data_IF_061702727473
#
_entry.id   IF_061702727473
#
_cell.length_a   1.000
_cell.length_b   1.000
_cell.length_c   1.000
_cell.angle_alpha   90.00
_cell.angle_beta   90.00
_cell.angle_gamma   90.00
#
_symmetry.space_group_name_H-M   'P 1'
#
loop_
_entity.id
_entity.type
_entity.pdbx_description
1 polymer ?
#
# COMPACT_ATOMS: atom_id res chain seq x y z
N UNK A 1 -3.14 -14.46 -8.56
CA UNK A 1 -3.06 -13.21 -9.11
C UNK A 1 -4.23 -12.50 -10.35
N UNK A 2 -5.10 -11.67 -9.99
CA UNK A 2 -5.73 -11.74 -11.33
C UNK A 2 -5.62 -11.26 -12.54
N UNK A 3 -5.60 -11.55 -13.81
CA UNK A 3 -5.22 -11.75 -14.99
C UNK A 3 -5.16 -9.77 -15.33
N UNK A 4 -5.64 -9.19 -15.01
CA UNK A 4 -6.07 -7.92 -15.60
C UNK A 4 -5.21 -6.94 -14.80
N UNK A 5 -4.51 -7.72 -13.76
CA UNK A 5 -3.23 -6.42 -12.64
C UNK A 5 -2.60 -5.98 -13.75
N UNK A 6 -1.89 -4.77 -13.71
CA UNK A 6 -1.57 -3.93 -14.87
C UNK A 6 -0.29 -2.94 -14.32
N UNK A 7 -0.94 -2.28 -13.36
CA UNK A 7 0.05 -1.46 -12.72
C UNK A 7 0.29 -1.33 -11.24
N UNK A 8 1.33 -1.33 -10.67
CA UNK A 8 1.53 -1.78 -9.22
C UNK A 8 1.77 -0.06 -8.80
N UNK A 9 1.04 0.24 -7.44
CA UNK A 9 1.35 1.42 -6.84
C UNK A 9 2.07 0.79 -5.23
N UNK A 10 3.13 0.87 -5.83
CA UNK A 10 4.07 0.28 -4.01
C UNK A 10 4.42 1.89 -3.14
N UNK A 11 4.50 1.66 -1.97
CA UNK A 11 4.49 3.03 -1.09
C UNK A 11 5.61 1.89 0.48
N UNK A 12 6.15 2.75 0.76
CA UNK A 12 6.78 2.04 1.77
C UNK A 12 6.45 3.12 3.36
N UNK A 13 6.58 2.43 4.51
CA UNK A 13 6.44 3.19 5.48
C UNK A 13 7.30 2.41 6.32
N UNK A 14 7.36 3.02 7.61
CA UNK A 14 8.75 2.62 8.86
C UNK A 14 7.90 2.39 10.47
N UNK A 15 7.60 1.52 10.98
CA UNK A 15 7.31 1.61 12.54
C UNK A 15 8.96 1.27 13.45
N UNK A 16 8.28 1.88 14.76
CA UNK A 16 9.23 1.25 15.78
C UNK A 16 8.97 -0.30 15.61
N UNK A 17 9.98 -1.08 16.68
CA UNK A 17 9.55 -2.30 17.26
C UNK A 17 8.57 -2.64 17.48
N UNK A 18 8.05 -1.70 18.69
CA UNK A 18 6.61 -1.98 19.62
C UNK A 18 6.27 -1.41 18.55
N UNK A 19 5.55 -1.17 17.75
CA UNK A 19 4.61 -0.14 17.14
C UNK A 19 4.14 -1.27 15.63
N UNK A 20 4.89 -1.98 15.59
CA UNK A 20 5.20 -2.88 14.21
C UNK A 20 3.76 -3.80 13.86
N UNK A 21 3.55 -4.94 15.12
CA UNK A 21 2.31 -5.44 15.39
C UNK A 21 1.10 -4.78 14.95
N UNK A 22 1.28 -3.45 15.64
CA UNK A 22 -0.33 -2.68 15.79
C UNK A 22 -0.40 -2.19 14.48
N UNK A 23 0.52 -1.63 13.67
CA UNK A 23 0.74 -1.14 12.33
C UNK A 23 0.11 -1.96 11.11
N UNK A 24 0.50 -3.67 11.45
CA UNK A 24 0.17 -4.84 10.97
C UNK A 24 -1.40 -5.06 10.47
N UNK A 25 -1.54 -4.68 11.95
CA UNK A 25 -2.89 -5.45 12.30
C UNK A 25 -3.91 -4.03 11.96
N UNK A 26 -3.58 -2.90 11.53
CA UNK A 26 -4.54 -1.85 11.38
C UNK A 26 -4.66 -1.92 10.05
N UNK A 27 -3.82 -2.39 9.14
CA UNK A 27 -3.39 -2.41 7.81
C UNK A 27 -4.24 -3.52 7.04
N UNK A 28 -4.76 -4.57 7.75
CA UNK A 28 -5.19 -5.59 7.64
C UNK A 28 -6.28 -5.53 7.49
N UNK A 29 -6.92 -5.04 9.02
CA UNK A 29 -8.30 -5.33 9.75
C UNK A 29 -8.65 -3.50 9.20
N UNK A 30 -8.15 -2.59 9.12
CA UNK A 30 -8.93 -1.34 8.76
C UNK A 30 -8.51 -0.87 7.54
N UNK A 31 -7.35 -0.15 7.47
CA UNK A 31 -7.07 -0.05 6.08
C UNK A 31 -7.70 -0.44 4.69
N UNK A 32 -7.09 -1.67 4.51
CA UNK A 32 -7.38 -2.47 3.20
C UNK A 32 -8.68 -2.51 2.83
N UNK A 33 -9.41 -3.44 4.58
CA UNK A 33 -10.89 -3.18 4.18
C UNK A 33 -11.70 -1.99 3.78
N UNK A 34 -11.35 -1.01 3.96
CA UNK A 34 -12.05 0.21 3.99
C UNK A 34 -12.00 0.64 2.15
N UNK A 35 -10.57 0.26 1.83
CA UNK A 35 -10.46 0.27 0.35
C UNK A 35 -11.50 -0.27 -0.35
N UNK A 36 -11.47 -1.35 -0.17
CA UNK A 36 -11.84 -2.35 -1.21
C UNK A 36 -13.77 -1.99 -0.58
N UNK A 37 -13.99 -1.52 0.19
CA UNK A 37 -15.42 -1.38 0.32
C UNK A 37 -15.85 -0.13 -0.49
N UNK A 38 -14.73 0.77 -0.95
CA UNK A 38 -14.97 2.05 -2.00
C UNK A 38 -15.55 1.35 -3.03
N UNK A 39 -15.19 0.01 -3.22
CA UNK A 39 -15.58 -0.81 -4.69
C UNK A 39 -15.28 -0.09 -6.11
N UNK A 40 -13.49 0.82 -5.65
CA UNK A 40 -12.94 1.47 -6.81
C UNK A 40 -12.75 0.62 -7.92
N UNK A 41 -13.27 1.55 -9.27
CA UNK A 41 -13.30 0.81 -10.67
C UNK A 41 -11.64 0.10 -11.15
N UNK A 42 -11.44 -0.79 -11.30
CA UNK A 42 -9.84 -1.00 -12.01
C UNK A 42 -9.25 -1.23 -10.52
N UNK A 43 -9.54 -1.56 -9.68
CA UNK A 43 -9.02 -1.87 -7.89
C UNK A 43 -8.71 -3.32 -8.28
N UNK A 44 -7.42 -4.22 -8.21
CA UNK A 44 -7.28 -5.68 -8.45
C UNK A 44 -7.10 -6.34 -7.34
N UNK A 45 -6.29 -5.72 -6.62
CA UNK A 45 -5.75 -6.43 -5.36
C UNK A 45 -4.87 -5.58 -4.60
N UNK A 46 -4.16 -5.97 -3.43
CA UNK A 46 -3.26 -5.38 -2.51
C UNK A 46 -2.92 -6.45 -1.78
N UNK A 47 -1.15 -6.01 -1.13
CA UNK A 47 -0.87 -7.10 -0.48
C UNK A 47 0.02 -6.15 0.92
N UNK A 48 0.10 -6.43 1.48
CA UNK A 48 0.97 -5.85 2.85
C UNK A 48 2.00 -7.03 3.07
N UNK A 49 3.41 -6.28 3.08
CA UNK A 49 4.82 -7.39 3.18
C UNK A 49 5.55 -6.36 4.50
N UNK A 50 5.96 -7.01 4.77
CA UNK A 50 6.90 -6.92 6.42
C UNK A 50 8.41 -7.49 6.42
N UNK A 51 9.49 -6.28 6.33
CA UNK A 51 10.34 -6.69 6.12
C UNK A 51 11.13 -7.80 7.06
N UNK A 52 11.47 -8.83 6.75
CA UNK A 52 11.92 -9.86 7.71
C UNK A 52 12.80 -9.30 9.36
N UNK A 53 14.06 -8.54 8.79
CA UNK A 53 15.07 -7.45 9.08
C UNK A 53 14.60 -6.58 10.05
N UNK A 54 14.93 -6.39 11.20
CA UNK A 54 14.88 -4.84 11.98
C UNK A 54 16.03 -3.96 11.13
N UNK A 55 16.10 -2.68 10.77
CA UNK A 55 17.25 -2.18 10.95
C UNK A 55 17.14 -0.72 11.67
N UNK A 56 18.13 -0.49 12.40
CA UNK A 56 18.48 0.95 12.83
C UNK A 56 16.81 1.11 13.87
N UNK A 57 16.69 0.29 14.30
CA UNK A 57 15.90 -0.06 15.32
C UNK A 57 14.56 0.21 14.84
N UNK A 58 14.09 -0.41 12.99
CA UNK A 58 12.60 0.04 12.37
C UNK A 58 12.53 -1.18 11.55
N UNK A 59 11.31 -0.96 11.84
CA UNK A 59 10.74 -1.91 11.02
C UNK A 59 9.80 -1.59 9.98
N UNK A 60 10.30 -2.34 8.09
CA UNK A 60 10.37 -1.56 6.94
C UNK A 60 8.77 -2.37 7.04
N UNK A 61 7.61 -1.39 6.04
CA UNK A 61 6.40 -2.16 6.04
C UNK A 61 6.58 -1.67 4.19
N UNK A 62 6.37 -2.44 3.11
CA UNK A 62 5.44 -2.26 1.85
C UNK A 62 4.16 -2.59 1.59
N UNK A 63 3.62 -1.68 0.93
CA UNK A 63 2.15 -2.01 0.72
C UNK A 63 2.40 -1.77 -1.07
N UNK A 64 1.75 -2.75 -1.98
CA UNK A 64 1.53 -3.12 -3.22
C UNK A 64 -0.05 -3.11 -3.77
N UNK A 65 -0.40 -2.20 -4.14
CA UNK A 65 -1.77 -1.75 -4.92
C UNK A 65 -1.80 -2.35 -6.20
N UNK A 66 -2.78 -3.31 -6.77
CA UNK A 66 -2.63 -3.71 -8.18
C UNK A 66 -4.14 -3.02 -8.38
N UNK A 67 -3.82 -2.21 -9.55
CA UNK A 67 -4.67 -1.29 -10.63
C UNK A 67 -4.73 -2.05 -12.02
N UNK A 68 -5.77 -1.68 -12.55
CA UNK A 68 -6.11 -2.04 -14.48
C UNK A 68 -5.26 -1.25 -15.10
N UNK A 69 -5.05 -0.05 -14.43
CA UNK A 69 -4.61 1.10 -15.06
C UNK A 69 -4.06 2.08 -14.68
N UNK A 70 -3.51 3.32 -14.68
CA UNK A 70 -3.20 4.45 -14.12
C UNK A 70 -4.82 5.41 -13.51
N UNK A 71 -5.53 5.36 -14.92
CA UNK A 71 -6.95 5.88 -14.80
C UNK A 71 -7.48 5.36 -12.99
N UNK A 72 -7.49 4.00 -13.11
CA UNK A 72 -7.78 3.49 -11.81
C UNK A 72 -7.13 4.13 -10.78
N UNK A 73 -6.00 4.09 -10.91
CA UNK A 73 -5.34 4.47 -9.88
C UNK A 73 -5.66 5.82 -9.53
N UNK A 74 -5.93 6.77 -10.18
CA UNK A 74 -7.18 8.03 -10.24
C UNK A 74 -8.22 8.25 -9.51
N UNK A 75 -8.88 7.13 -9.88
CA UNK A 75 -10.17 6.57 -9.27
C UNK A 75 -10.06 6.49 -7.45
N UNK A 76 -9.37 5.66 -7.25
CA UNK A 76 -8.48 5.72 -5.84
C UNK A 76 -8.49 7.25 -5.20
N UNK A 77 -7.28 7.86 -6.01
CA UNK A 77 -6.74 8.94 -5.00
C UNK A 77 -6.99 10.21 -5.92
N UNK A 78 -7.55 10.39 -6.78
CA UNK A 78 -7.86 11.54 -7.47
C UNK A 78 -6.14 12.51 -8.41
N UNK A 79 -6.50 13.71 -8.96
CA UNK A 79 -5.07 14.18 -9.97
C UNK A 79 -3.81 13.87 -8.70
N UNK A 80 -3.86 13.83 -7.85
CA UNK A 80 -2.61 13.78 -7.04
C UNK A 80 -2.52 12.16 -6.58
N UNK A 81 -2.66 11.35 -7.58
CA UNK A 81 -2.30 10.24 -7.40
C UNK A 81 -1.00 9.71 -6.53
N UNK A 82 -0.04 10.58 -6.99
CA UNK A 82 1.30 9.85 -6.11
C UNK A 82 1.27 10.09 -4.79
N UNK A 83 0.44 11.07 -4.08
CA UNK A 83 0.40 11.17 -2.43
C UNK A 83 0.17 10.30 -1.47
N UNK A 84 0.55 9.41 -0.64
CA UNK A 84 0.78 8.69 0.32
C UNK A 84 -0.90 9.01 1.01
N UNK A 85 -1.68 7.63 0.47
CA UNK A 85 -2.88 7.27 1.33
C UNK A 85 -2.77 7.25 2.58
N UNK A 86 -2.66 7.62 3.82
CA UNK A 86 -2.41 8.06 5.22
C UNK A 86 -3.98 8.36 5.73
N UNK A 87 -4.83 7.03 5.90
CA UNK A 87 -5.89 7.20 7.14
C UNK A 87 -5.12 7.25 8.65
N UNK A 88 -5.72 8.40 9.59
CA UNK A 88 -4.98 8.66 10.78
C UNK A 88 -5.28 7.63 11.15
N UNK A 89 -5.49 6.42 11.16
CA UNK A 89 -5.45 5.09 12.52
C UNK A 89 -4.13 4.86 11.84
N UNK A 90 -3.69 4.52 10.70
CA UNK A 90 -2.15 4.32 10.22
C UNK A 90 -1.22 5.02 10.50
N UNK A 91 -1.48 5.87 10.22
CA UNK A 91 -0.23 7.34 10.49
C UNK A 91 -0.13 6.96 12.01
N UNK A 92 -0.95 7.05 12.88
CA UNK A 92 -1.00 7.56 14.27
C UNK A 92 0.36 6.08 15.00
N UNK A 93 0.43 5.27 14.42
CA UNK A 93 1.35 3.94 14.73
C UNK A 93 2.70 4.15 13.75
N UNK A 94 2.84 4.75 12.88
CA UNK A 94 4.26 4.89 11.83
C UNK A 94 4.95 5.77 12.68
N UNK A 95 6.20 5.31 12.12
CA UNK A 95 7.22 6.83 12.46
C UNK A 95 7.96 7.19 11.90
N UNK A 96 7.49 6.88 10.44
CA UNK A 96 7.87 7.41 9.31
C UNK A 96 7.28 6.96 8.06
N UNK A 97 7.41 7.42 6.85
CA UNK A 97 6.71 7.18 5.83
C UNK A 97 7.24 7.85 4.54
N UNK A 98 6.97 7.31 3.38
CA UNK A 98 7.46 7.68 1.81
C UNK A 98 6.04 9.01 1.53
N UNK A 99 6.33 10.28 1.55
CA UNK A 99 5.33 11.34 0.72
C UNK A 99 4.80 10.67 0.11
N UNK A 100 5.22 9.93 -1.27
CA UNK A 100 4.65 9.53 -2.19
C UNK A 100 4.82 8.20 -2.70
N UNK A 101 3.84 7.21 -3.19
CA UNK A 101 3.89 5.90 -4.16
C UNK A 101 4.66 5.84 -4.93
N UNK A 102 4.84 4.74 -5.71
CA UNK A 102 5.41 4.54 -6.51
C UNK A 102 4.71 3.76 -7.83
N UNK A 103 4.43 4.40 -8.79
CA UNK A 103 3.71 3.46 -9.84
C UNK A 103 4.92 2.60 -11.31
N UNK A 104 4.44 1.64 -10.97
CA UNK A 104 5.29 0.66 -12.22
C UNK A 104 3.81 -0.47 -12.78
N UNK A 105 4.37 -0.33 -13.88
CA UNK A 105 3.87 -1.00 -15.20
C UNK A 105 4.46 -2.85 -15.25
N UNK A 106 3.38 -3.51 -15.22
CA UNK A 106 3.78 -4.44 -15.50
C UNK A 106 3.76 -4.69 -16.52
N UNK A 107 5.04 -5.94 -17.08
CA UNK A 107 5.07 -6.14 -18.71
C UNK A 107 5.52 -7.34 -18.67
N UNK A 108 5.87 -8.52 -17.50
CA UNK A 108 6.33 -9.79 -17.37
C UNK A 108 5.76 -9.65 -15.81
N UNK A 109 4.90 -12.13 -16.37
CA UNK A 109 4.57 -12.20 -15.21
C UNK A 109 5.31 -13.41 -15.50
N UNK A 110 6.17 -13.99 -15.11
CA UNK A 110 6.98 -15.61 -15.35
C UNK A 110 7.12 -16.16 -13.86
N UNK A 111 6.57 -17.77 -14.70
CA UNK A 111 5.97 -18.37 -13.96
C UNK A 111 7.18 -19.78 -13.76
#
# INVERSE_FOLDING_TARGET
>A
MATNARVARIWHGWTTVQNADAYQAVVEGEVFPAIFERHIPGLVGAQLMRADDVVDGEVEFTTIIWFESLDSVKNFMGEDYRRAHMPENARAVLKRFDPEAKHFHLFGDFA
#
